data_IF_378241317820
#
_entry.id   IF_378241317820
#
_cell.length_a   1.000
_cell.length_b   1.000
_cell.length_c   1.000
_cell.angle_alpha   90.00
_cell.angle_beta   90.00
_cell.angle_gamma   90.00
#
_symmetry.space_group_name_H-M   'P 1'
#
loop_
_entity.id
_entity.type
_entity.pdbx_description
1 polymer ?
#
# COMPACT_ATOMS: atom_id res chain seq x y z
N UNK A 1 -6.58 -8.06 -11.29
CA UNK A 1 -7.96 -8.08 -11.76
C UNK A 1 -8.46 -9.62 -11.96
N UNK A 2 -7.47 -10.53 -12.65
CA UNK A 2 -8.29 -11.76 -13.37
C UNK A 2 -8.67 -12.68 -11.94
N UNK A 3 -7.90 -12.81 -11.31
CA UNK A 3 -8.20 -13.47 -9.61
C UNK A 3 -9.69 -12.93 -9.06
N UNK A 4 -9.58 -12.07 -9.25
CA UNK A 4 -10.73 -11.15 -8.57
C UNK A 4 -12.14 -11.52 -9.30
N UNK A 5 -11.59 -11.38 -10.67
CA UNK A 5 -13.23 -11.22 -11.49
C UNK A 5 -13.56 -12.69 -10.98
N UNK A 6 -12.75 -13.55 -11.40
CA UNK A 6 -12.94 -14.88 -11.16
C UNK A 6 -13.36 -15.23 -9.56
N UNK A 7 -13.35 -14.86 -8.82
CA UNK A 7 -13.79 -15.40 -7.87
C UNK A 7 -15.39 -14.55 -7.51
N UNK A 8 -15.59 -13.34 -8.35
CA UNK A 8 -16.85 -12.92 -8.13
C UNK A 8 -17.68 -13.50 -9.52
N UNK A 9 -17.50 -13.95 -10.36
CA UNK A 9 -17.72 -14.70 -11.32
C UNK A 9 -18.40 -15.86 -10.86
N UNK A 10 -17.47 -16.55 -10.28
CA UNK A 10 -17.64 -18.37 -9.45
C UNK A 10 -18.93 -18.63 -8.47
N UNK A 11 -18.87 -16.96 -7.73
CA UNK A 11 -19.72 -16.80 -6.61
C UNK A 11 -20.95 -16.64 -6.95
N UNK A 12 -20.89 -16.00 -8.52
CA UNK A 12 -22.21 -16.02 -9.45
C UNK A 12 -23.45 -14.85 -8.51
N UNK A 13 -23.26 -14.19 -7.67
CA UNK A 13 -23.75 -13.31 -6.92
C UNK A 13 -24.10 -12.06 -7.50
N UNK A 14 -23.08 -11.14 -8.05
CA UNK A 14 -22.93 -9.82 -8.78
C UNK A 14 -22.48 -10.55 -10.27
N UNK A 15 -22.91 -9.08 -10.71
CA UNK A 15 -22.35 -8.45 -12.05
C UNK A 15 -21.18 -7.74 -11.98
N UNK A 16 -20.78 -8.04 -12.37
CA UNK A 16 -19.06 -6.55 -12.41
C UNK A 16 -19.75 -5.37 -13.41
N UNK A 17 -19.86 -3.96 -13.30
CA UNK A 17 -20.61 -3.11 -13.77
C UNK A 17 -18.60 -2.69 -14.34
N UNK A 18 -17.71 -2.15 -12.99
CA UNK A 18 -16.98 -1.42 -13.11
C UNK A 18 -15.47 -2.66 -13.00
N UNK A 19 -14.29 -2.70 -13.58
CA UNK A 19 -12.84 -2.90 -12.86
C UNK A 19 -12.36 -2.21 -13.79
N UNK A 20 -11.29 -1.69 -12.39
CA UNK A 20 -10.30 -0.35 -12.90
C UNK A 20 -9.18 -0.87 -11.65
N UNK A 21 -7.84 -0.22 -12.31
CA UNK A 21 -6.76 -0.66 -11.47
C UNK A 21 -6.04 0.95 -11.93
N UNK A 22 -5.67 1.47 -10.58
CA UNK A 22 -4.70 2.63 -10.32
C UNK A 22 -3.70 2.54 -9.76
N UNK A 23 -2.83 3.49 -10.22
CA UNK A 23 -1.47 3.14 -8.67
C UNK A 23 -1.58 4.71 -8.24
N UNK A 24 -0.80 4.48 -6.82
CA UNK A 24 -0.89 5.19 -6.17
C UNK A 24 0.56 5.41 -5.14
N UNK A 25 1.09 6.39 -4.64
CA UNK A 25 2.50 6.38 -4.26
C UNK A 25 2.21 5.65 -3.11
N UNK A 26 3.44 4.91 -2.85
CA UNK A 26 3.26 4.50 -1.42
C UNK A 26 3.65 5.30 0.23
N UNK A 27 4.11 6.32 0.05
CA UNK A 27 3.99 7.69 0.89
C UNK A 27 2.45 8.56 0.37
N UNK A 28 1.31 8.35 1.26
CA UNK A 28 0.53 9.12 0.61
C UNK A 28 0.77 10.58 0.95
N UNK A 29 1.67 11.34 1.22
CA UNK A 29 1.96 12.40 1.33
C UNK A 29 2.50 13.08 0.27
N UNK A 30 3.22 11.78 -0.73
CA UNK A 30 4.22 12.01 -1.90
C UNK A 30 3.16 12.55 -2.52
N UNK A 31 3.52 14.09 -3.24
CA UNK A 31 2.72 14.57 -4.46
C UNK A 31 3.73 14.87 -5.89
N UNK A 32 5.35 14.06 -5.80
CA UNK A 32 6.06 14.60 -6.43
C UNK A 32 5.69 13.27 -7.64
N UNK A 33 4.38 13.85 -8.34
CA UNK A 33 3.86 13.36 -9.48
C UNK A 33 4.17 15.07 -10.53
N UNK A 34 4.63 15.94 -9.65
CA UNK A 34 4.98 17.33 -9.84
C UNK A 34 6.13 17.25 -10.44
N UNK A 35 6.86 17.74 -11.03
CA UNK A 35 8.46 17.83 -11.43
C UNK A 35 9.13 18.79 -10.40
N UNK A 36 8.81 19.86 -10.11
CA UNK A 36 9.23 20.98 -9.50
C UNK A 36 8.94 20.60 -7.77
N UNK A 37 8.75 19.40 -7.52
CA UNK A 37 8.72 19.10 -6.09
C UNK A 37 9.70 18.37 -5.91
N UNK A 38 11.13 18.75 -4.26
CA UNK A 38 12.04 18.13 -3.96
C UNK A 38 11.73 16.91 -3.30
N UNK A 39 12.14 15.55 -3.91
CA UNK A 39 12.27 14.61 -3.74
C UNK A 39 12.99 14.28 -2.10
N UNK A 40 12.13 14.02 -0.99
CA UNK A 40 13.08 13.86 0.40
C UNK A 40 12.43 12.19 0.82
N UNK A 41 13.61 11.15 -0.08
CA UNK A 41 13.22 10.38 0.08
C UNK A 41 13.40 9.41 1.48
N UNK A 42 14.12 10.40 2.53
CA UNK A 42 14.19 10.07 4.46
C UNK A 42 13.07 10.34 5.35
N UNK A 43 12.46 11.27 4.42
CA UNK A 43 10.79 11.22 4.69
C UNK A 43 10.05 10.62 4.33
N UNK A 44 9.63 10.58 2.82
CA UNK A 44 8.99 9.38 2.45
C UNK A 44 8.82 7.77 3.08
N UNK A 45 10.48 7.52 3.22
CA UNK A 45 10.44 6.33 4.00
C UNK A 45 9.96 6.27 5.49
N UNK A 46 10.03 7.11 5.97
CA UNK A 46 9.07 7.58 7.62
C UNK A 46 7.94 7.37 7.37
N UNK A 47 6.93 8.15 6.28
CA UNK A 47 5.74 7.93 6.29
C UNK A 47 5.32 7.00 5.77
N UNK A 48 5.89 5.90 4.72
CA UNK A 48 5.29 4.55 4.61
C UNK A 48 5.66 3.79 5.96
N UNK A 49 6.63 3.76 6.68
CA UNK A 49 7.20 2.93 7.23
C UNK A 49 5.94 3.27 8.78
N UNK A 50 5.44 4.41 9.35
CA UNK A 50 4.13 5.19 9.69
C UNK A 50 2.80 4.01 9.37
N UNK A 51 2.76 4.70 8.14
CA UNK A 51 1.30 3.90 7.75
C UNK A 51 1.56 2.53 7.58
N UNK A 52 2.38 1.84 7.67
CA UNK A 52 2.61 0.30 7.64
C UNK A 52 2.87 -0.54 9.49
N UNK A 53 3.34 0.84 10.22
CA UNK A 53 2.76 -0.04 11.38
C UNK A 53 1.82 0.59 11.83
N UNK A 54 1.07 1.35 11.50
CA UNK A 54 -0.69 1.12 12.16
C UNK A 54 -1.38 0.74 12.01
N UNK A 55 -0.76 -0.70 9.93
CA UNK A 55 -1.76 -1.67 10.03
C UNK A 55 -1.03 -3.36 10.69
N UNK A 56 0.70 -2.82 10.88
CA UNK A 56 0.64 -4.56 11.05
C UNK A 56 1.45 -4.41 12.29
N UNK A 57 1.26 -3.20 13.27
CA UNK A 57 1.57 -3.89 15.01
C UNK A 57 1.43 -4.08 15.39
N UNK A 58 -0.09 -4.20 15.72
CA UNK A 58 -0.80 -5.39 16.43
C UNK A 58 -0.37 -6.69 16.44
N UNK A 59 -0.46 -6.97 14.61
CA UNK A 59 0.39 -8.63 14.71
C UNK A 59 1.36 -8.71 14.76
N UNK A 60 2.08 -7.95 14.64
CA UNK A 60 3.81 -8.44 15.14
C UNK A 60 4.46 -7.90 16.79
N UNK A 61 3.45 -7.54 17.56
CA UNK A 61 3.23 -7.28 18.85
C UNK A 61 2.83 -8.64 19.15
N UNK A 62 2.02 -8.97 18.87
CA UNK A 62 1.26 -10.74 19.34
C UNK A 62 1.58 -11.76 19.19
N UNK A 63 2.97 -11.60 17.68
CA UNK A 63 3.78 -13.02 17.37
C UNK A 63 5.23 -12.84 18.23
N UNK A 64 5.32 -11.41 17.83
CA UNK A 64 6.72 -11.33 18.27
C UNK A 64 7.58 -10.46 19.21
N UNK A 65 5.94 -9.92 20.05
CA UNK A 65 6.27 -8.90 21.51
C UNK A 65 6.61 -7.47 21.12
N UNK A 66 6.12 -6.97 21.37
CA UNK A 66 6.32 -5.15 21.65
C UNK A 66 8.03 -4.37 21.58
N UNK A 67 8.61 -5.36 22.35
CA UNK A 67 10.26 -4.80 22.34
C UNK A 67 10.97 -4.93 20.78
N UNK A 68 10.45 -5.54 19.83
CA UNK A 68 11.17 -4.95 18.81
C UNK A 68 10.60 -3.92 17.78
N UNK A 69 8.98 -3.10 18.16
CA UNK A 69 8.15 -3.02 17.59
C UNK A 69 9.09 -1.50 16.93
N UNK A 70 9.94 -0.67 17.78
CA UNK A 70 10.65 0.67 17.29
C UNK A 70 11.82 0.34 16.37
N UNK A 71 12.75 -0.51 16.54
CA UNK A 71 13.57 -1.04 15.74
C UNK A 71 13.35 -1.19 14.54
N UNK A 72 12.52 -2.24 14.11
CA UNK A 72 11.61 -3.09 13.31
C UNK A 72 11.17 -2.07 12.13
N UNK A 73 10.35 -1.06 12.61
CA UNK A 73 9.71 0.22 11.72
C UNK A 73 10.99 1.30 11.43
N UNK A 74 11.70 1.65 12.56
CA UNK A 74 13.04 2.22 12.44
C UNK A 74 14.21 1.96 10.92
N UNK A 75 14.35 0.45 11.35
CA UNK A 75 15.09 -0.39 9.77
C UNK A 75 14.40 -0.44 8.47
N UNK A 76 12.73 -0.71 8.65
CA UNK A 76 12.00 -0.23 8.00
C UNK A 76 11.92 1.28 6.98
N UNK A 77 11.95 1.89 7.29
CA UNK A 77 11.98 3.30 7.13
C UNK A 77 13.31 3.73 5.94
N UNK A 78 14.61 3.46 6.71
CA UNK A 78 15.86 3.16 6.26
C UNK A 78 15.84 2.45 5.02
N UNK A 79 15.25 0.86 4.82
CA UNK A 79 15.19 0.29 3.89
C UNK A 79 14.24 0.78 2.92
N UNK A 80 13.72 1.43 3.64
CA UNK A 80 11.95 2.15 1.93
C UNK A 80 13.17 3.81 1.82
N UNK A 81 13.27 4.07 1.99
CA UNK A 81 13.94 5.44 1.91
C UNK A 81 15.20 5.00 1.17
N UNK A 82 16.08 4.19 0.93
CA UNK A 82 17.16 3.52 0.22
C UNK A 82 16.42 3.10 -1.00
N UNK A 83 14.92 2.06 -1.10
CA UNK A 83 14.64 1.85 -2.36
C UNK A 83 14.13 3.14 -3.04
N UNK A 84 13.32 3.51 -2.44
CA UNK A 84 12.85 5.10 -2.95
C UNK A 84 14.05 6.20 -4.07
N UNK A 85 15.03 5.88 -3.95
CA UNK A 85 16.47 6.43 -4.68
C UNK A 85 16.55 5.24 -6.16
N UNK A 86 16.07 3.88 -5.71
CA UNK A 86 16.06 3.00 -6.65
C UNK A 86 14.92 3.55 -7.85
N UNK A 87 13.82 3.94 -7.64
CA UNK A 87 12.63 3.53 -8.61
C UNK A 87 11.28 4.78 -7.42
N UNK A 88 10.54 4.65 -8.26
CA UNK A 88 9.00 5.42 -7.75
C UNK A 88 8.52 4.40 -7.45
N UNK A 89 8.38 4.00 -6.11
CA UNK A 89 7.31 3.03 -5.93
C UNK A 89 5.97 3.06 -5.54
N UNK A 90 5.18 2.46 -6.45
CA UNK A 90 3.54 2.64 -6.50
C UNK A 90 2.84 1.39 -5.99
N UNK A 91 2.01 1.43 -4.83
CA UNK A 91 0.91 0.53 -4.65
C UNK A 91 -0.03 0.30 -6.20
N UNK A 92 -0.90 -0.41 -6.65
CA UNK A 92 -1.61 -1.34 -7.38
C UNK A 92 -3.11 -1.25 -6.91
N UNK A 93 -3.80 -0.77 -6.87
CA UNK A 93 -5.18 -0.22 -6.36
C UNK A 93 -5.96 -0.57 -7.04
N UNK A 94 -7.06 -2.07 -6.88
CA UNK A 94 -8.13 -2.22 -7.41
C UNK A 94 -9.24 -1.63 -7.10
N UNK A 95 -10.19 -1.15 -8.20
CA UNK A 95 -11.36 -0.53 -7.74
C UNK A 95 -12.29 -1.47 -8.54
N UNK A 96 -13.46 -1.68 -8.00
CA UNK A 96 -14.59 -2.83 -8.60
C UNK A 96 -15.51 -2.36 -7.58
N UNK A 97 -16.63 -2.03 -9.50
CA UNK A 97 -18.17 -1.57 -8.96
C UNK A 97 -19.11 -3.04 -9.26
N UNK A 98 -19.91 -3.11 -7.97
CA UNK A 98 -20.56 -4.41 -7.96
C UNK A 98 -21.94 -4.15 -8.10
N UNK A 99 -22.08 -4.73 -8.73
CA UNK A 99 -24.50 -5.04 -8.94
C UNK A 99 -24.91 -6.30 -8.47
N UNK A 100 -25.57 -6.25 -7.68
CA UNK A 100 -26.27 -7.70 -7.27
C UNK A 100 -27.05 -8.04 -8.17
N UNK A 101 -26.90 -9.53 -8.66
CA UNK A 101 -27.65 -10.25 -9.78
C UNK A 101 -29.42 -10.53 -9.23
N UNK A 102 -30.35 -10.43 -9.96
CA UNK A 102 -31.66 -10.30 -9.42
C UNK A 102 -31.99 -11.57 -9.27
#
# INVERSE_FOLDING_TARGET
>A
MQEVTAVIHDEGLFDVEQAQTFESNWDPFDDTDDDDIVFDNVLNGKNVAKCLRVVFESLIAHHFGDAILDELFSRLAEKVARHLLKEKTKYTVLVIALKKKA
#
